data_IF_347180495355
#
_entry.id   IF_347180495355
#
_cell.length_a   1.000
_cell.length_b   1.000
_cell.length_c   1.000
_cell.angle_alpha   90.00
_cell.angle_beta   90.00
_cell.angle_gamma   90.00
#
_symmetry.space_group_name_H-M   'P 1'
#
loop_
_entity.id
_entity.type
_entity.pdbx_description
1 polymer ?
#
# COMPACT_ATOMS: atom_id res chain seq x y z
N UNK A 1 -8.61 6.67 19.59
CA UNK A 1 -8.56 7.10 17.93
C UNK A 1 -7.68 6.36 16.91
N UNK A 2 -8.56 5.53 16.37
CA UNK A 2 -8.47 4.66 15.39
C UNK A 2 -8.24 5.64 13.38
N UNK A 3 -7.27 5.15 12.88
CA UNK A 3 -7.23 5.87 12.09
C UNK A 3 -7.02 4.55 10.82
N UNK A 4 -7.91 4.64 9.97
CA UNK A 4 -7.82 3.81 8.93
C UNK A 4 -7.31 4.04 7.80
N UNK A 5 -6.05 3.71 7.65
CA UNK A 5 -4.98 4.28 6.06
C UNK A 5 -5.26 3.25 5.07
N UNK A 6 -6.49 3.55 4.20
CA UNK A 6 -7.15 3.13 3.04
C UNK A 6 -6.46 3.17 1.82
N UNK A 7 -5.55 3.19 1.27
CA UNK A 7 -4.44 3.44 0.45
C UNK A 7 -5.25 3.24 -0.55
N UNK A 8 -5.13 4.26 -1.41
CA UNK A 8 -5.48 5.49 -2.70
C UNK A 8 -6.74 5.23 -2.92
N UNK A 9 -7.61 5.45 -2.23
CA UNK A 9 -9.30 5.13 -2.43
C UNK A 9 -9.35 6.66 -3.09
N UNK A 10 -10.49 6.67 -4.09
CA UNK A 10 -11.06 7.47 -4.97
C UNK A 10 -12.45 7.99 -4.36
N UNK A 11 -12.35 9.50 -4.15
CA UNK A 11 -13.58 10.11 -3.77
C UNK A 11 -14.77 10.03 -4.46
N UNK A 12 -14.54 10.05 -5.73
CA UNK A 12 -16.10 9.93 -6.79
C UNK A 12 -16.40 8.54 -7.03
N UNK A 13 -15.58 7.86 -6.68
CA UNK A 13 -15.99 6.37 -6.82
C UNK A 13 -17.00 5.73 -5.41
N UNK A 14 -16.23 6.16 -4.32
CA UNK A 14 -17.17 6.59 -3.01
C UNK A 14 -17.98 7.35 -2.52
N UNK A 15 -18.47 8.38 -3.29
CA UNK A 15 -19.67 9.23 -3.40
C UNK A 15 -20.39 8.80 -4.26
N UNK A 16 -20.23 7.88 -5.67
CA UNK A 16 -21.04 6.91 -6.31
C UNK A 16 -21.61 5.97 -6.27
N UNK A 17 -20.86 5.55 -5.15
CA UNK A 17 -21.16 3.55 -4.55
C UNK A 17 -21.87 4.09 -3.22
N UNK A 18 -21.93 5.52 -2.85
CA UNK A 18 -22.58 5.75 -1.49
C UNK A 18 -24.21 6.52 -2.02
N UNK A 19 -24.07 7.28 -3.33
CA UNK A 19 -25.24 7.43 -3.71
C UNK A 19 -26.29 6.55 -4.53
N UNK A 20 -25.90 5.07 -4.58
CA UNK A 20 -26.40 4.05 -5.19
C UNK A 20 -26.57 3.11 -3.59
N UNK A 21 -26.27 3.36 -2.20
CA UNK A 21 -26.58 3.06 -1.61
C UNK A 21 -25.59 1.63 -1.09
N UNK A 22 -24.76 1.67 -1.79
CA UNK A 22 -23.77 0.36 -1.58
C UNK A 22 -23.40 0.66 -0.22
N UNK A 23 -22.37 1.37 0.07
CA UNK A 23 -21.86 1.94 1.38
C UNK A 23 -21.79 2.08 2.64
N UNK A 24 -23.34 1.85 3.35
CA UNK A 24 -23.50 2.26 4.14
C UNK A 24 -22.70 2.05 5.54
N UNK A 25 -21.34 2.06 5.95
CA UNK A 25 -20.51 2.03 6.89
C UNK A 25 -19.50 3.03 6.63
N UNK A 26 -19.34 3.27 4.84
CA UNK A 26 -18.97 5.09 4.72
C UNK A 26 -19.76 6.08 4.91
N UNK A 27 -21.20 6.10 4.69
CA UNK A 27 -21.78 6.87 4.83
C UNK A 27 -21.79 7.19 6.54
N UNK A 28 -22.47 6.24 7.45
CA UNK A 28 -22.11 6.58 8.72
C UNK A 28 -21.17 7.30 9.18
N UNK A 29 -19.81 6.78 8.58
CA UNK A 29 -18.65 7.89 9.18
C UNK A 29 -18.58 8.91 8.33
N UNK A 30 -19.25 9.07 7.08
CA UNK A 30 -19.23 10.54 6.50
C UNK A 30 -20.27 11.79 7.16
N UNK A 31 -21.37 11.14 7.74
CA UNK A 31 -22.50 11.50 7.93
C UNK A 31 -22.07 11.96 9.88
N UNK A 32 -20.90 11.70 9.64
CA UNK A 32 -20.26 12.19 11.22
C UNK A 32 -18.92 13.08 11.77
N UNK A 33 -18.48 12.91 10.29
CA UNK A 33 -17.27 13.82 9.95
C UNK A 33 -16.95 14.89 9.85
N UNK A 34 -16.01 15.50 9.96
CA UNK A 34 -15.44 16.78 9.42
C UNK A 34 -14.60 16.33 8.03
N UNK A 35 -14.64 16.43 6.95
CA UNK A 35 -14.59 15.90 5.41
C UNK A 35 -13.60 17.10 4.86
N UNK A 36 -12.47 16.41 5.06
CA UNK A 36 -11.27 17.40 4.09
C UNK A 36 -10.97 16.52 2.52
N UNK A 37 -10.80 17.07 1.25
CA UNK A 37 -10.09 16.62 0.41
C UNK A 37 -8.28 17.11 0.89
N UNK A 38 -7.36 16.10 0.67
CA UNK A 38 -6.10 16.12 1.04
C UNK A 38 -5.44 16.67 -0.39
N UNK A 39 -4.32 16.98 -0.43
CA UNK A 39 -3.46 16.75 -1.14
C UNK A 39 -1.94 16.39 -0.99
N UNK A 40 -1.49 15.52 -2.05
CA UNK A 40 0.11 15.31 -1.63
C UNK A 40 1.33 16.29 -1.68
N UNK A 41 1.02 17.34 -2.45
CA UNK A 41 1.75 18.52 -3.07
C UNK A 41 2.62 17.58 -4.02
N UNK A 42 2.55 16.81 -4.57
CA UNK A 42 3.94 16.05 -5.27
C UNK A 42 3.03 15.56 -6.93
N UNK A 43 4.38 15.36 -8.07
CA UNK A 43 3.51 15.24 -9.42
C UNK A 43 4.57 14.05 -9.29
N UNK A 44 4.13 13.26 -10.12
CA UNK A 44 5.26 11.96 -11.00
C UNK A 44 6.48 12.52 -11.39
N UNK A 45 7.43 11.85 -11.11
CA UNK A 45 7.58 10.53 -10.09
C UNK A 45 7.67 10.61 -8.71
N UNK A 46 7.40 11.39 -8.28
CA UNK A 46 7.51 11.48 -6.42
C UNK A 46 6.03 10.86 -6.37
N UNK A 47 5.28 11.13 -7.11
CA UNK A 47 3.59 10.44 -6.39
C UNK A 47 3.46 9.25 -6.08
N UNK A 48 3.79 8.65 -5.12
CA UNK A 48 4.31 7.09 -4.66
C UNK A 48 3.52 7.25 -3.67
N UNK A 49 2.94 6.21 -3.10
CA UNK A 49 2.23 6.07 -1.59
C UNK A 49 3.22 5.87 -0.88
N UNK A 50 4.99 4.92 -0.91
CA UNK A 50 5.50 4.88 -0.14
C UNK A 50 6.40 5.79 -0.16
N UNK A 51 5.94 6.96 -0.60
CA UNK A 51 6.70 8.17 -0.40
C UNK A 51 5.83 8.80 0.04
N UNK A 52 4.41 9.13 0.24
CA UNK A 52 3.32 10.29 0.53
C UNK A 52 2.94 9.49 2.08
N UNK A 53 3.29 8.21 2.14
CA UNK A 53 2.78 8.08 3.94
C UNK A 53 3.61 8.17 4.66
N UNK A 54 5.40 8.18 4.49
CA UNK A 54 6.22 8.75 4.69
C UNK A 54 5.88 10.44 5.59
N UNK A 55 5.24 11.20 4.49
CA UNK A 55 4.84 12.72 4.71
C UNK A 55 3.82 12.03 5.64
N UNK A 56 2.29 11.77 5.37
CA UNK A 56 1.38 11.69 6.51
C UNK A 56 2.05 11.19 7.79
N UNK A 57 2.52 10.27 8.12
CA UNK A 57 3.35 10.18 9.36
C UNK A 57 4.27 10.74 10.12
N UNK A 58 5.35 11.78 8.96
CA UNK A 58 6.27 12.32 10.11
C UNK A 58 6.00 13.86 9.87
N UNK A 59 4.56 13.96 9.24
CA UNK A 59 4.09 15.90 8.72
C UNK A 59 5.35 16.37 8.66
N UNK A 60 6.49 15.79 7.16
CA UNK A 60 7.50 16.20 6.66
C UNK A 60 7.17 15.97 5.28
N UNK A 61 7.69 17.05 4.45
CA UNK A 61 7.73 16.80 2.61
C UNK A 61 8.32 15.81 2.38
N UNK A 62 8.43 15.27 1.20
CA UNK A 62 9.03 14.58 0.37
C UNK A 62 10.60 14.99 0.81
N UNK A 63 11.05 16.34 0.33
CA UNK A 63 12.75 17.07 0.27
C UNK A 63 12.74 16.93 0.97
N UNK A 64 12.06 16.92 2.77
CA UNK A 64 12.64 17.08 4.06
C UNK A 64 13.11 14.94 4.57
N UNK A 65 12.24 14.68 4.19
CA UNK A 65 12.51 13.22 4.95
C UNK A 65 12.97 12.28 3.87
N UNK A 66 13.28 12.53 2.71
CA UNK A 66 14.38 11.65 1.38
C UNK A 66 14.30 10.19 1.52
N UNK A 67 12.97 9.88 2.06
CA UNK A 67 12.45 8.27 1.49
C UNK A 67 12.16 8.46 0.03
N UNK A 68 12.71 7.48 -0.57
CA UNK A 68 11.85 7.55 -1.63
C UNK A 68 11.75 6.11 -2.14
N UNK A 69 12.60 5.14 -1.72
CA UNK A 69 12.34 3.78 -2.08
C UNK A 69 11.36 2.76 -1.16
N UNK A 70 10.26 1.68 -1.67
CA UNK A 70 9.86 0.78 -0.93
C UNK A 70 10.37 0.48 0.00
N UNK A 71 9.96 0.48 1.33
CA UNK A 71 10.54 -0.32 2.61
C UNK A 71 11.65 0.29 3.13
N UNK A 72 11.89 2.12 2.93
CA UNK A 72 13.40 2.17 3.20
C UNK A 72 12.60 3.31 4.73
N UNK A 73 11.68 3.17 4.67
CA UNK A 73 10.64 3.98 6.04
C UNK A 73 11.99 3.96 7.39
N UNK A 74 12.93 2.82 7.68
CA UNK A 74 13.16 2.42 8.81
C UNK A 74 14.62 3.57 8.56
N UNK A 75 15.12 4.52 7.60
CA UNK A 75 16.35 5.53 7.02
C UNK A 75 15.70 6.46 7.54
N UNK A 76 14.05 6.86 7.69
CA UNK A 76 13.46 7.91 8.05
C UNK A 76 14.53 8.11 9.65
N UNK A 77 15.12 9.93 9.81
CA UNK A 77 15.74 10.21 10.47
C UNK A 77 14.60 10.67 11.85
N UNK A 78 13.89 11.32 11.96
CA UNK A 78 13.17 11.80 12.87
C UNK A 78 12.07 10.88 13.06
N UNK A 79 11.21 11.16 14.31
CA UNK A 79 10.10 10.43 15.00
C UNK A 79 8.59 10.65 14.42
N UNK A 80 8.29 9.32 13.47
CA UNK A 80 6.67 9.31 13.46
C UNK A 80 5.98 10.03 14.41
N UNK A 81 4.33 10.36 14.06
CA UNK A 81 3.35 10.43 14.80
C UNK A 81 3.12 9.77 15.98
N UNK A 82 3.54 7.90 15.64
CA UNK A 82 3.15 6.72 16.83
C UNK A 82 4.06 6.93 17.65
N UNK A 83 5.47 6.86 17.01
CA UNK A 83 7.18 7.24 18.11
C UNK A 83 6.34 8.46 19.44
N UNK A 84 6.49 9.59 18.56
CA UNK A 84 6.08 10.78 19.60
C UNK A 84 4.91 10.65 21.12
N UNK A 85 3.43 9.85 20.28
CA UNK A 85 2.42 9.27 21.31
C UNK A 85 3.24 8.53 22.07
N UNK A 86 3.96 7.03 21.71
CA UNK A 86 4.51 6.46 22.60
C UNK A 86 5.12 6.90 23.43
N UNK A 87 6.59 7.81 23.07
CA UNK A 87 7.05 8.42 24.07
C UNK A 87 6.67 9.39 25.31
N UNK A 88 5.44 10.29 24.42
CA UNK A 88 4.41 10.45 25.66
C UNK A 88 3.59 9.18 26.58
N UNK A 89 3.94 8.44 26.50
CA UNK A 89 3.14 7.03 27.52
C UNK A 89 1.80 6.36 26.59
N UNK A 90 1.65 7.01 25.80
CA UNK A 90 0.35 6.99 25.02
C UNK A 90 0.54 5.09 24.60
N UNK A 91 -0.78 4.58 25.03
CA UNK A 91 -0.58 3.49 23.93
C UNK A 91 -0.49 2.86 22.99
N UNK A 92 0.23 2.33 21.96
CA UNK A 92 0.06 2.68 20.25
C UNK A 92 0.43 1.76 19.90
N UNK A 93 -1.39 0.79 19.19
CA UNK A 93 -0.68 0.39 17.65
C UNK A 93 -0.46 0.94 16.31
N UNK A 94 0.21 -0.02 15.75
CA UNK A 94 0.83 0.60 14.36
C UNK A 94 0.97 -1.20 13.46
N UNK A 95 -0.61 -1.17 12.71
CA UNK A 95 -0.72 -2.16 11.88
C UNK A 95 -0.60 -1.69 10.42
N UNK A 96 0.51 -2.73 9.68
CA UNK A 96 0.45 -2.47 8.30
C UNK A 96 1.29 -1.11 7.51
N UNK A 97 1.43 -0.35 8.55
CA UNK A 97 1.27 1.51 8.06
C UNK A 97 2.63 1.41 6.85
N UNK A 98 2.37 1.70 5.91
CA UNK A 98 3.56 1.92 4.74
C UNK A 98 4.41 2.76 5.17
N UNK A 99 5.46 2.03 4.64
CA UNK A 99 6.92 2.64 4.59
C UNK A 99 7.36 3.37 6.21
N UNK A 100 6.41 3.26 7.41
CA UNK A 100 6.69 3.61 8.62
C UNK A 100 8.21 3.09 9.24
N UNK A 101 8.61 3.87 10.09
CA UNK A 101 10.01 3.55 10.75
C UNK A 101 9.99 2.67 11.86
N UNK A 102 10.56 1.83 11.93
CA UNK A 102 10.58 0.89 13.15
C UNK A 102 10.99 1.78 14.24
N UNK A 103 10.21 1.61 15.01
CA UNK A 103 10.83 1.91 16.79
C UNK A 103 10.00 0.68 17.66
N UNK A 104 10.36 0.26 18.74
CA UNK A 104 9.88 -0.21 19.71
C UNK A 104 8.86 1.10 20.40
N UNK A 105 7.49 0.50 20.53
CA UNK A 105 6.40 1.23 20.78
C UNK A 105 6.06 0.49 22.22
N UNK A 106 5.03 1.48 23.27
CA UNK A 106 4.63 1.36 24.20
C UNK A 106 3.37 0.53 23.29
N UNK A 107 2.91 -0.38 23.00
CA UNK A 107 2.33 -1.48 22.70
C UNK A 107 2.93 -2.55 21.43
N UNK A 108 2.15 -2.07 20.49
CA UNK A 108 2.74 -3.38 19.09
C UNK A 108 3.09 -2.23 17.76
N UNK A 109 3.92 -3.27 17.22
CA UNK A 109 4.29 -2.55 15.96
C UNK A 109 4.57 -3.76 15.00
N UNK A 110 3.33 -4.10 13.80
CA UNK A 110 3.62 -5.22 12.57
C UNK A 110 3.61 -3.93 11.48
N UNK A 111 4.82 -3.98 10.89
CA UNK A 111 5.39 -3.23 9.31
C UNK A 111 4.52 -3.92 8.22
N UNK A 112 4.39 -2.81 7.33
CA UNK A 112 4.01 -2.93 5.60
C UNK A 112 5.29 -4.01 5.35
N UNK A 113 4.38 -5.17 4.74
CA UNK A 113 5.42 -6.34 4.22
C UNK A 113 6.54 -6.33 3.54
N UNK A 114 6.72 -5.13 3.21
CA UNK A 114 7.84 -4.47 1.85
C UNK A 114 9.07 -4.56 3.11
N UNK A 115 8.87 -3.59 4.07
CA UNK A 115 9.70 -3.26 5.48
C UNK A 115 10.78 -3.92 5.41
N UNK A 116 12.08 -3.40 4.94
CA UNK A 116 13.24 -4.02 4.69
C UNK A 116 13.99 -4.65 6.03
N UNK A 117 13.69 -3.89 7.02
CA UNK A 117 14.11 -4.78 8.03
C UNK A 117 13.24 -5.64 8.96
N UNK A 118 11.82 -6.09 8.07
CA UNK A 118 10.79 -6.97 8.45
C UNK A 118 11.28 -7.55 9.81
N UNK A 119 10.79 -6.42 11.02
CA UNK A 119 10.23 -7.31 12.32
C UNK A 119 9.43 -6.25 12.87
N UNK A 120 8.17 -7.54 13.87
CA UNK A 120 7.42 -7.47 14.37
C UNK A 120 7.49 -7.03 15.69
N UNK A 121 6.55 -6.25 16.43
CA UNK A 121 6.68 -6.06 17.98
C UNK A 121 5.85 -6.17 18.42
N UNK A 122 5.33 -6.78 19.90
CA UNK A 122 6.76 -7.89 20.57
C UNK A 122 6.99 -8.77 19.25
N UNK A 123 8.04 -9.39 19.48
CA UNK A 123 8.67 -11.12 18.98
C UNK A 123 7.82 -11.39 18.63
N UNK A 124 6.62 -11.90 19.53
CA UNK A 124 5.34 -13.05 19.60
C UNK A 124 4.72 -12.97 18.20
N UNK A 125 4.98 -11.47 17.47
CA UNK A 125 3.76 -11.11 16.35
C UNK A 125 4.57 -11.49 14.66
N UNK A 126 5.98 -12.18 14.92
CA UNK A 126 6.72 -12.10 14.19
C UNK A 126 6.59 -13.62 13.20
N UNK A 127 5.77 -14.48 13.69
CA UNK A 127 5.06 -15.39 12.76
C UNK A 127 3.72 -15.16 12.29
N UNK A 128 3.51 -14.13 12.21
CA UNK A 128 2.36 -13.54 11.74
C UNK A 128 2.81 -12.80 10.28
N UNK A 129 3.78 -11.64 10.51
CA UNK A 129 4.34 -10.84 10.01
C UNK A 129 5.22 -11.66 8.78
N UNK A 130 6.11 -12.68 9.51
CA UNK A 130 6.96 -13.66 7.91
C UNK A 130 5.82 -13.71 6.94
N UNK A 131 4.76 -14.95 7.27
CA UNK A 131 3.77 -15.24 6.70
C UNK A 131 2.99 -14.16 5.74
N UNK A 132 2.57 -12.77 5.72
CA UNK A 132 2.60 -12.02 5.28
C UNK A 132 3.36 -11.17 4.78
N UNK A 133 4.53 -10.96 4.79
CA UNK A 133 6.00 -10.35 3.70
C UNK A 133 5.75 -11.55 2.93
N UNK A 134 5.78 -12.97 3.44
CA UNK A 134 6.72 -14.13 2.05
C UNK A 134 5.08 -14.16 1.35
N UNK A 135 3.75 -13.92 1.59
CA UNK A 135 2.73 -13.45 0.64
C UNK A 135 2.81 -12.60 0.16
N UNK A 136 3.20 -11.91 0.08
CA UNK A 136 2.75 -10.55 -0.56
C UNK A 136 4.16 -9.91 -1.89
N UNK A 137 5.17 -10.59 -1.24
CA UNK A 137 6.61 -10.43 -1.95
C UNK A 137 7.08 -11.68 -2.88
N UNK A 138 6.47 -12.77 -2.57
CA UNK A 138 6.44 -13.98 -3.30
C UNK A 138 5.37 -14.65 -4.16
N UNK A 139 4.43 -13.58 -4.29
CA UNK A 139 3.23 -13.41 -4.93
C UNK A 139 3.28 -13.91 -6.27
N UNK A 140 4.71 -13.88 -6.87
CA UNK A 140 5.00 -13.91 -8.06
C UNK A 140 5.93 -15.24 -8.21
N UNK A 141 5.89 -16.30 -7.24
CA UNK A 141 7.12 -17.38 -7.24
C UNK A 141 6.55 -18.64 -6.69
N UNK A 142 5.90 -19.68 -7.66
CA UNK A 142 5.22 -20.55 -7.20
C UNK A 142 5.64 -21.55 -6.09
N UNK A 143 6.70 -21.02 -5.40
CA UNK A 143 7.18 -22.04 -3.70
C UNK A 143 6.02 -21.84 -2.85
N UNK A 144 5.06 -22.69 -3.06
CA UNK A 144 3.86 -22.99 -2.67
C UNK A 144 4.31 -23.00 -0.59
N UNK A 145 3.51 -22.43 0.62
CA UNK A 145 4.01 -22.19 1.98
C UNK A 145 3.79 -23.67 1.93
N UNK A 146 4.81 -24.34 2.65
CA UNK A 146 4.25 -25.86 3.53
C UNK A 146 3.11 -26.18 4.70
N UNK A 147 2.80 -27.03 4.19
CA UNK A 147 1.44 -27.58 5.10
C UNK A 147 1.84 -27.20 7.04
N UNK A 148 2.75 -27.69 6.77
CA UNK A 148 2.89 -26.89 8.50
C UNK A 148 3.14 -25.57 8.09
N UNK A 149 3.87 -24.40 7.19
CA UNK A 149 3.32 -23.35 7.48
C UNK A 149 2.05 -22.83 7.66
N UNK A 150 0.84 -23.22 6.80
CA UNK A 150 -0.27 -23.11 6.79
C UNK A 150 -0.72 -23.52 7.90
N UNK A 151 -0.94 -24.65 8.80
CA UNK A 151 -1.35 -24.94 9.75
C UNK A 151 -0.65 -24.21 10.93
N UNK A 152 0.84 -24.20 11.03
CA UNK A 152 1.24 -22.89 12.35
C UNK A 152 0.55 -21.65 12.29
N UNK A 153 0.48 -21.13 10.89
CA UNK A 153 -0.53 -19.73 10.76
C UNK A 153 -2.07 -19.52 11.17
N UNK A 154 -2.41 -21.13 10.62
CA UNK A 154 -4.25 -20.75 11.21
C UNK A 154 -4.04 -20.89 12.83
N UNK A 155 -3.59 -21.65 13.28
CA UNK A 155 -2.99 -21.93 15.03
C UNK A 155 -2.75 -20.74 15.26
N UNK A 156 -2.03 -20.40 14.96
CA UNK A 156 -1.11 -18.28 15.69
C UNK A 156 -2.67 -17.94 15.56
N UNK A 157 -3.54 -17.27 14.11
CA UNK A 157 -5.15 -16.99 13.82
C UNK A 157 -5.80 -16.88 15.19
N UNK A 158 -6.31 -18.43 15.56
CA UNK A 158 -7.25 -18.96 16.14
C UNK A 158 -6.79 -18.53 17.58
N UNK A 159 -5.76 -18.39 18.15
CA UNK A 159 -5.24 -17.92 19.65
C UNK A 159 -5.34 -16.52 19.53
N UNK A 160 -4.86 -15.61 18.48
CA UNK A 160 -5.21 -14.42 18.30
C UNK A 160 -6.24 -13.36 17.25
N UNK A 161 -7.69 -13.93 17.77
CA UNK A 161 -8.86 -12.98 17.60
C UNK A 161 -9.56 -13.65 16.23
N UNK A 162 -8.91 -14.93 15.64
CA UNK A 162 -9.58 -15.35 14.77
C UNK A 162 -10.90 -15.42 14.56
N UNK A 163 -12.28 -14.24 13.81
CA UNK A 163 -13.53 -14.69 14.04
C UNK A 163 -14.17 -16.14 13.32
N UNK A 164 -15.46 -16.29 13.81
CA UNK A 164 -16.24 -17.44 13.02
C UNK A 164 -16.63 -16.82 10.92
N UNK A 165 -16.72 -15.72 11.02
CA UNK A 165 -17.23 -14.68 10.21
C UNK A 165 -16.11 -14.82 9.31
N UNK A 166 -15.07 -14.42 9.71
CA UNK A 166 -13.57 -14.59 9.06
C UNK A 166 -13.07 -15.61 8.67
N UNK A 167 -12.76 -16.42 9.37
CA UNK A 167 -13.25 -18.47 8.99
C UNK A 167 -13.75 -18.52 8.17
N UNK A 168 -15.21 -18.17 8.13
CA UNK A 168 -16.23 -19.00 6.85
C UNK A 168 -16.16 -18.16 5.58
N UNK A 169 -15.45 -16.77 5.65
CA UNK A 169 -14.96 -16.15 4.71
C UNK A 169 -14.17 -16.72 4.07
N UNK A 170 -13.17 -17.23 4.56
CA UNK A 170 -11.90 -17.74 4.40
C UNK A 170 -12.45 -19.33 3.13
N UNK A 171 -13.38 -20.04 4.41
CA UNK A 171 -13.52 -21.33 3.77
C UNK A 171 -14.36 -21.11 2.53
N UNK A 172 -15.55 -20.12 2.45
CA UNK A 172 -16.24 -20.05 1.07
C UNK A 172 -15.20 -19.54 0.40
N UNK A 173 -14.26 -18.48 0.20
CA UNK A 173 -12.83 -18.44 -0.89
C UNK A 173 -12.53 -19.49 -1.52
N UNK A 174 -11.78 -20.17 -0.68
CA UNK A 174 -11.12 -21.01 -0.57
C UNK A 174 -12.13 -22.23 -1.91
N UNK A 175 -13.06 -22.45 -1.39
CA UNK A 175 -14.23 -23.22 -2.27
C UNK A 175 -14.45 -23.27 -3.01
N UNK A 176 -14.94 -21.34 -3.29
CA UNK A 176 -15.53 -21.08 -4.68
C UNK A 176 -14.09 -20.91 -5.25
N UNK A 177 -13.29 -20.85 -5.36
CA UNK A 177 -11.77 -21.44 -6.27
C UNK A 177 -11.20 -22.22 -6.60
N UNK A 178 -12.08 -23.58 -6.06
CA UNK A 178 -11.74 -24.93 -6.59
C UNK A 178 -12.76 -25.11 -7.81
N UNK A 179 -14.70 -24.34 -7.59
CA UNK A 179 -15.25 -24.38 -8.67
C UNK A 179 -14.94 -23.69 -10.05
N UNK A 180 -14.13 -22.13 -9.29
CA UNK A 180 -14.01 -21.22 -10.40
C UNK A 180 -12.38 -20.50 -9.58
N UNK A 181 -11.55 -20.60 -10.47
CA UNK A 181 -10.11 -20.48 -10.51
C UNK A 181 -9.69 -18.54 -10.55
N UNK A 182 -10.83 -18.09 -11.75
CA UNK A 182 -11.04 -16.92 -11.42
C UNK A 182 -11.62 -15.89 -10.62
N UNK A 183 -11.46 -16.45 -9.63
CA UNK A 183 -12.25 -15.44 -8.15
C UNK A 183 -11.13 -15.62 -7.60
N UNK A 184 -9.76 -15.80 -7.66
CA UNK A 184 -8.97 -15.40 -6.66
C UNK A 184 -8.63 -14.20 -6.25
N UNK A 185 -8.87 -13.30 -7.13
CA UNK A 185 -8.41 -11.48 -6.76
C UNK A 185 -9.16 -11.58 -5.49
N UNK A 186 -9.99 -12.31 -4.86
CA UNK A 186 -10.71 -12.02 -3.72
C UNK A 186 -9.82 -12.15 -2.65
N UNK A 187 -9.04 -12.82 -2.62
CA UNK A 187 -8.20 -13.28 -1.66
C UNK A 187 -7.61 -12.34 -0.52
N UNK A 188 -7.18 -11.13 -1.82
CA UNK A 188 -6.64 -9.65 -1.51
C UNK A 188 -7.71 -8.87 0.32
N UNK A 189 -9.08 -9.13 -0.48
CA UNK A 189 -9.84 -8.90 0.86
C UNK A 189 -10.07 -9.26 1.90
N UNK A 190 -10.00 -10.85 1.67
CA UNK A 190 -10.59 -11.57 2.82
C UNK A 190 -9.43 -11.79 3.73
N UNK A 191 -7.83 -11.29 3.22
CA UNK A 191 -6.94 -11.14 3.90
C UNK A 191 -6.92 -10.16 4.74
N UNK A 192 -7.54 -8.73 4.20
CA UNK A 192 -8.07 -7.74 4.94
C UNK A 192 -8.83 -7.65 6.10
N UNK A 193 -9.52 -8.62 6.06
CA UNK A 193 -10.66 -9.27 7.28
C UNK A 193 -9.64 -10.21 8.32
N UNK A 194 -8.79 -10.84 7.59
CA UNK A 194 -7.97 -11.92 8.69
C UNK A 194 -7.14 -10.71 9.24
N UNK A 195 -6.51 -9.94 8.75
CA UNK A 195 -5.71 -8.68 9.87
C UNK A 195 -6.82 -7.62 10.86
N UNK A 196 -7.78 -7.48 10.29
CA UNK A 196 -8.85 -6.31 10.95
C UNK A 196 -8.74 -7.32 12.44
N UNK A 197 -8.86 -8.84 12.33
CA UNK A 197 -9.59 -9.44 13.57
C UNK A 197 -8.23 -9.59 14.51
N UNK A 198 -6.99 -9.64 14.21
CA UNK A 198 -5.65 -9.81 14.90
C UNK A 198 -5.53 -8.07 15.21
N UNK A 199 -6.01 -6.51 14.59
CA UNK A 199 -5.79 -5.63 14.95
C UNK A 199 -6.32 -5.43 16.11
N UNK A 200 -7.99 -6.01 16.07
CA UNK A 200 -8.97 -5.80 17.11
C UNK A 200 -8.58 -6.69 18.47
N UNK A 201 -7.98 -7.78 18.05
CA UNK A 201 -7.27 -8.57 19.19
C UNK A 201 -6.12 -7.58 19.97
N UNK A 202 -5.29 -7.30 19.33
CA UNK A 202 -3.56 -6.41 19.80
C UNK A 202 -4.43 -5.27 20.32
N UNK A 203 -5.16 -4.33 19.99
CA UNK A 203 -5.87 -3.22 20.61
C UNK A 203 -6.36 -3.66 21.79
N UNK A 204 -7.30 -4.37 22.21
CA UNK A 204 -7.89 -5.07 23.07
C UNK A 204 -6.68 -5.22 24.44
N UNK A 205 -5.77 -5.75 24.10
CA UNK A 205 -4.54 -6.84 24.97
C UNK A 205 -3.67 -5.72 25.07
N UNK A 206 -3.14 -4.61 24.34
CA UNK A 206 -2.53 -3.75 24.44
C UNK A 206 -3.14 -2.66 25.41
N UNK A 207 -4.11 -2.24 25.54
CA UNK A 207 -5.21 -1.24 25.98
C UNK A 207 -4.78 0.12 24.53
N UNK A 208 -4.99 -0.19 23.59
CA UNK A 208 -4.20 0.72 22.69
C UNK A 208 -5.27 2.02 22.54
N UNK A 209 -4.46 3.13 22.73
CA UNK A 209 -5.40 4.69 22.77
C UNK A 209 -5.20 5.15 21.47
N UNK A 210 -4.35 4.96 20.83
CA UNK A 210 -3.96 5.20 19.33
C UNK A 210 -3.79 4.26 18.48
N UNK A 211 -4.84 3.95 17.13
CA UNK A 211 -3.94 2.71 16.11
C UNK A 211 -4.09 2.74 15.05
N UNK A 212 -2.94 2.78 14.14
CA UNK A 212 -3.23 2.95 12.74
C UNK A 212 -3.59 1.37 11.98
N UNK A 213 -4.58 1.23 10.97
CA UNK A 213 -4.99 0.08 10.12
C UNK A 213 -4.73 0.31 9.04
N UNK A 214 -3.53 -0.33 7.90
CA UNK A 214 -3.39 -0.38 6.54
C UNK A 214 -3.92 -1.57 5.68
N UNK A 215 -4.46 -1.05 4.65
CA UNK A 215 -5.20 -1.62 3.79
C UNK A 215 -5.09 -1.27 2.13
N UNK A 216 -4.05 -2.30 1.32
CA UNK A 216 -3.72 -1.93 0.29
C UNK A 216 -4.99 -2.63 -1.30
N UNK A 217 -5.91 -3.40 -0.59
CA UNK A 217 -6.49 -4.81 -1.78
C UNK A 217 -7.39 -3.53 -2.52
N UNK A 218 -8.09 -2.66 -2.34
CA UNK A 218 -8.69 -1.76 -2.99
C UNK A 218 -8.14 -0.75 -3.83
N UNK A 219 -7.06 -0.44 -3.34
CA UNK A 219 -6.06 -0.05 -4.47
C UNK A 219 -5.26 -0.64 -5.57
N UNK A 220 -4.95 -2.14 -5.36
CA UNK A 220 -4.40 -3.03 -5.96
C UNK A 220 -5.60 -3.56 -7.08
N UNK A 221 -7.17 -3.45 -6.43
CA UNK A 221 -8.28 -3.39 -7.70
C UNK A 221 -8.35 -2.22 -8.22
N UNK A 222 -8.21 -1.00 -7.88
CA UNK A 222 -8.22 0.16 -9.09
C UNK A 222 -7.03 -0.21 -9.95
N UNK A 223 -6.11 -0.19 -9.68
CA UNK A 223 -4.56 -0.09 -10.48
C UNK A 223 -5.23 -1.53 -11.72
N UNK A 224 -5.86 -2.74 -11.38
CA UNK A 224 -5.48 -3.72 -12.61
C UNK A 224 -6.67 -3.47 -12.59
N UNK A 225 -7.91 -3.40 -12.16
CA UNK A 225 -9.52 -3.58 -12.51
C UNK A 225 -10.33 -2.25 -13.34
N UNK A 226 -10.07 -1.23 -13.35
CA UNK A 226 -10.33 -0.24 -13.97
C UNK A 226 -11.12 -0.30 -14.94
N UNK A 227 -10.40 -0.68 -16.10
CA UNK A 227 -10.69 -1.29 -17.19
C UNK A 227 -11.91 -2.13 -17.65
N UNK A 228 -11.91 -2.89 -16.25
CA UNK A 228 -12.93 -4.07 -16.61
C UNK A 228 -14.13 -3.33 -15.79
N UNK A 229 -14.26 -2.35 -15.11
CA UNK A 229 -15.37 -1.63 -14.57
C UNK A 229 -15.63 -0.92 -15.35
N UNK A 230 -15.44 0.00 -16.24
CA UNK A 230 -15.55 1.02 -17.32
C UNK A 230 -14.94 0.67 -18.39
N UNK A 231 -15.16 0.01 -19.04
CA UNK A 231 -14.65 -0.30 -20.53
C UNK A 231 -14.38 0.83 -21.21
N UNK A 232 -15.44 1.38 -21.56
CA UNK A 232 -16.28 2.88 -22.42
C UNK A 232 -15.44 4.19 -22.53
N UNK A 233 -14.97 4.10 -21.13
CA UNK A 233 -13.99 5.01 -21.04
C UNK A 233 -12.32 4.86 -21.55
N UNK A 234 -11.94 3.87 -22.07
CA UNK A 234 -10.59 3.49 -22.24
C UNK A 234 -10.34 3.15 -23.63
N UNK A 235 -8.92 2.90 -24.56
CA UNK A 235 -9.20 2.74 -25.99
C UNK A 235 -8.73 1.99 -26.41
N UNK A 236 -8.03 0.88 -24.91
CA UNK A 236 -8.24 -0.20 -25.10
C UNK A 236 -8.81 -0.89 -24.67
N UNK A 237 -9.75 -2.51 -24.80
CA UNK A 237 -11.10 -3.51 -24.32
C UNK A 237 -10.15 -4.08 -23.20
N UNK A 238 -11.02 -4.68 -22.49
CA UNK A 238 -10.35 -5.69 -21.19
C UNK A 238 -10.06 -6.55 -21.81
N UNK A 239 -8.79 -7.48 -21.61
CA UNK A 239 -8.18 -8.70 -22.35
C UNK A 239 -9.79 -9.49 -22.76
N UNK A 240 -9.26 -10.32 -23.86
CA UNK A 240 -9.76 -11.49 -24.04
C UNK A 240 -10.60 -12.34 -23.31
N UNK A 241 -9.21 -12.85 -22.68
CA UNK A 241 -9.34 -13.62 -21.55
C UNK A 241 -9.82 -13.45 -20.13
N UNK A 242 -9.76 -12.01 -19.78
CA UNK A 242 -10.52 -11.56 -18.14
C UNK A 242 -11.81 -12.33 -18.23
N UNK A 243 -11.66 -12.47 -16.28
CA UNK A 243 -12.72 -13.34 -16.05
C UNK A 243 -13.63 -11.82 -15.78
N UNK A 244 -14.96 -12.34 -16.36
CA UNK A 244 -16.06 -11.76 -16.20
C UNK A 244 -17.08 -11.02 -14.82
N UNK A 245 -15.97 -11.43 -14.02
CA UNK A 245 -16.37 -11.13 -12.25
C UNK A 245 -15.16 -9.84 -12.22
N UNK A 246 -14.02 -10.10 -12.16
CA UNK A 246 -13.51 -8.86 -12.94
C UNK A 246 -14.05 -7.25 -12.95
N UNK A 247 -15.03 -7.09 -13.58
CA UNK A 247 -16.04 -5.84 -13.82
C UNK A 247 -16.91 -5.24 -12.38
N UNK A 248 -16.05 -6.37 -11.54
CA UNK A 248 -17.21 -6.19 -10.26
C UNK A 248 -16.10 -5.66 -9.32
N UNK A 249 -14.65 -6.14 -9.53
CA UNK A 249 -13.56 -5.96 -8.29
C UNK A 249 -13.70 -4.89 -7.99
N UNK A 250 -13.56 -3.72 -8.40
CA UNK A 250 -13.22 -2.39 -7.89
C UNK A 250 -14.49 -2.31 -6.59
N UNK A 251 -16.06 -2.12 -7.20
CA UNK A 251 -17.02 -2.25 -6.23
C UNK A 251 -17.05 -3.43 -5.12
N UNK A 252 -16.42 -4.57 -5.41
CA UNK A 252 -16.52 -5.18 -4.46
C UNK A 252 -15.14 -4.86 -3.20
N UNK A 253 -13.83 -4.03 -3.90
CA UNK A 253 -13.02 -3.47 -2.61
C UNK A 253 -13.51 -2.47 -2.00
N UNK A 254 -14.20 -1.90 -2.31
CA UNK A 254 -15.19 -0.76 -1.60
C UNK A 254 -15.92 -1.41 -0.81
N UNK A 255 -16.93 -2.34 -0.68
CA UNK A 255 -17.96 -2.80 -0.38
C UNK A 255 -16.86 -3.58 0.98
N UNK A 256 -15.97 -3.93 0.81
CA UNK A 256 -15.41 -4.61 1.86
C UNK A 256 -14.60 -3.64 2.81
N UNK A 257 -13.99 -2.64 2.19
CA UNK A 257 -13.67 -1.42 2.91
C UNK A 257 -15.02 -0.98 3.86
N UNK A 258 -15.71 -0.44 3.16
CA UNK A 258 -17.06 -0.62 4.01
C UNK A 258 -17.46 -1.26 5.31
N UNK A 259 -17.35 -2.56 5.08
CA UNK A 259 -17.70 -3.60 5.98
C UNK A 259 -16.56 -3.29 7.42
N UNK A 260 -15.55 -3.22 6.65
CA UNK A 260 -14.52 -2.74 7.79
C UNK A 260 -14.83 -1.49 8.67
N UNK A 261 -14.89 -0.58 7.78
CA UNK A 261 -16.28 0.65 8.55
C UNK A 261 -16.59 0.86 9.19
N UNK A 262 -17.28 0.04 9.43
CA UNK A 262 -18.65 -0.47 10.08
C UNK A 262 -18.52 -1.49 11.32
N UNK A 263 -17.54 -2.52 11.17
CA UNK A 263 -16.77 -3.17 12.73
C UNK A 263 -16.07 -2.29 12.81
N UNK A 264 -15.05 -1.42 12.93
CA UNK A 264 -14.70 -0.36 13.42
C UNK A 264 -15.80 0.37 14.28
N UNK A 265 -16.45 1.19 13.77
CA UNK A 265 -17.90 1.67 14.73
C UNK A 265 -18.45 0.98 15.58
N UNK A 266 -18.80 -0.24 15.16
CA UNK A 266 -19.22 -1.48 16.11
C UNK A 266 -17.97 -1.64 17.24
N UNK A 267 -16.98 -1.99 17.16
CA UNK A 267 -15.82 -2.36 18.10
C UNK A 267 -15.40 -0.84 18.70
N UNK A 268 -15.51 -0.07 18.58
CA UNK A 268 -14.79 1.05 19.35
C UNK A 268 -16.23 2.73 19.21
N UNK A 269 -16.78 2.37 19.81
CA UNK A 269 -17.68 3.63 19.38
C UNK A 269 -17.98 4.88 20.46
N UNK A 270 -16.66 4.86 21.05
CA UNK A 270 -16.02 5.89 21.80
C UNK A 270 -14.87 6.25 21.29
N UNK A 271 -14.80 5.71 19.85
CA UNK A 271 -13.46 6.16 19.20
C UNK A 271 -13.28 7.31 18.37
N UNK A 272 -12.66 8.32 17.97
CA UNK A 272 -12.40 9.22 16.87
C UNK A 272 -12.16 8.21 15.86
N UNK A 273 -12.73 8.15 14.99
CA UNK A 273 -12.39 7.26 13.79
C UNK A 273 -12.03 8.11 12.72
N UNK A 274 -10.97 8.06 12.15
CA UNK A 274 -10.15 9.05 10.94
C UNK A 274 -10.22 8.08 9.84
N UNK A 275 -10.54 7.93 8.77
CA UNK A 275 -10.24 7.54 7.13
C UNK A 275 -9.01 8.73 6.66
N UNK A 276 -8.13 8.01 6.24
CA UNK A 276 -7.00 8.70 5.59
C UNK A 276 -6.45 7.97 4.26
N UNK A 277 -5.78 8.64 3.53
CA UNK A 277 -5.11 8.20 2.40
C UNK A 277 -4.03 9.58 1.95
N UNK A 278 -3.32 8.64 1.42
CA UNK A 278 -1.96 9.48 1.38
C UNK A 278 -2.27 10.01 -0.12
N UNK A 279 -2.72 9.83 -1.17
CA UNK A 279 -3.18 10.08 -2.55
C UNK A 279 -4.64 9.07 -2.55
N UNK A 280 -4.87 9.43 -4.13
CA UNK A 280 -6.25 8.41 -4.24
C UNK A 280 -5.11 8.10 -5.68
N UNK A 281 -6.64 7.51 -6.32
CA UNK A 281 -6.69 7.16 -8.05
C UNK A 281 -7.49 7.29 -8.82
N UNK A 282 -6.95 7.65 -9.80
CA UNK A 282 -8.54 8.12 -11.17
C UNK A 282 -7.57 7.22 -12.18
N UNK A 283 -8.84 7.18 -12.88
CA UNK A 283 -8.96 5.39 -14.39
C UNK A 283 -7.65 6.43 -15.02
N UNK A 284 -6.90 5.23 -15.64
CA UNK A 284 -5.64 5.69 -17.07
C UNK A 284 -6.31 5.44 -18.19
N UNK A 285 -6.64 6.21 -18.73
CA UNK A 285 -7.40 6.52 -20.36
C UNK A 285 -6.24 6.36 -21.15
N UNK A 286 -4.98 6.99 -20.58
CA UNK A 286 -4.09 6.95 -21.88
C UNK A 286 -3.66 5.58 -22.14
N UNK A 287 -4.17 5.63 -23.08
CA UNK A 287 -3.51 3.95 -23.27
C UNK A 287 -2.46 3.43 -24.67
N UNK A 288 -2.01 4.51 -25.10
CA UNK A 288 -0.44 4.74 -25.71
C UNK A 288 0.22 4.40 -24.78
N UNK A 289 0.18 4.63 -23.65
CA UNK A 289 1.28 3.81 -22.65
C UNK A 289 1.18 2.43 -21.81
N UNK A 290 1.78 1.43 -22.65
CA UNK A 290 1.68 -0.13 -21.75
C UNK A 290 3.04 -0.04 -20.65
N UNK A 291 2.73 -0.82 -19.70
CA UNK A 291 3.70 -1.40 -19.13
C UNK A 291 4.44 -2.56 -19.25
N UNK A 292 5.89 -2.91 -19.38
CA UNK A 292 6.47 -4.07 -19.90
C UNK A 292 7.42 -4.62 -19.01
N UNK A 293 7.00 -6.04 -18.85
CA UNK A 293 8.01 -7.16 -17.90
C UNK A 293 9.17 -7.54 -18.67
N UNK A 294 9.92 -8.00 -18.16
CA UNK A 294 10.89 -9.45 -18.34
C UNK A 294 10.05 -10.66 -18.79
N UNK A 295 10.27 -11.41 -19.62
CA UNK A 295 9.11 -13.03 -19.02
C UNK A 295 10.40 -13.43 -18.39
N UNK A 296 11.36 -13.35 -18.48
CA UNK A 296 12.70 -14.31 -17.59
C UNK A 296 13.66 -13.29 -17.55
N UNK A 297 14.07 -12.90 -16.40
CA UNK A 297 15.50 -12.14 -15.85
C UNK A 297 16.51 -12.65 -16.27
N UNK A 298 16.75 -14.04 -16.38
CA UNK A 298 17.61 -15.13 -17.14
C UNK A 298 17.80 -14.64 -18.29
N UNK A 299 16.62 -14.62 -18.87
CA UNK A 299 16.79 -14.71 -20.74
C UNK A 299 17.24 -13.08 -20.92
N UNK A 300 16.67 -11.95 -20.43
CA UNK A 300 17.27 -10.97 -20.31
C UNK A 300 18.96 -10.76 -19.79
N UNK A 301 19.26 -11.05 -18.87
CA UNK A 301 20.57 -10.88 -18.89
C UNK A 301 21.14 -11.96 -19.37
N UNK A 302 21.25 -13.14 -20.19
CA UNK A 302 21.99 -13.99 -20.89
C UNK A 302 22.03 -13.02 -22.24
N UNK A 303 20.97 -12.45 -23.11
CA UNK A 303 20.72 -11.99 -24.11
C UNK A 303 21.53 -10.61 -24.13
N UNK A 304 21.80 -10.05 -22.62
CA UNK A 304 22.88 -8.68 -22.47
C UNK A 304 24.07 -9.72 -22.09
N UNK A 305 24.17 -10.30 -22.00
CA UNK A 305 25.68 -11.26 -21.84
C UNK A 305 26.18 -11.27 -20.36
N UNK A 306 25.36 -10.90 -19.30
CA UNK A 306 25.58 -10.91 -18.09
C UNK A 306 25.50 -12.47 -17.47
N UNK A 307 26.48 -13.06 -16.61
CA UNK A 307 25.93 -14.22 -15.93
C UNK A 307 25.05 -14.17 -15.05
N UNK A 308 23.59 -14.55 -15.16
CA UNK A 308 22.55 -14.60 -13.77
C UNK A 308 23.41 -15.08 -12.47
N UNK A 309 24.19 -15.87 -12.62
CA UNK A 309 24.56 -16.47 -11.61
C UNK A 309 25.22 -16.06 -10.25
N UNK A 310 25.44 -14.59 -10.89
CA UNK A 310 26.42 -13.95 -10.19
C UNK A 310 25.88 -12.36 -9.98
N UNK A 311 24.53 -12.46 -10.40
CA UNK A 311 23.24 -11.35 -9.78
C UNK A 311 22.06 -11.39 -8.51
N UNK A 312 22.25 -11.70 -7.79
CA UNK A 312 20.89 -11.25 -7.22
C UNK A 312 19.99 -10.71 -7.88
N UNK A 313 18.63 -11.13 -8.35
CA UNK A 313 17.62 -9.93 -8.64
C UNK A 313 16.69 -9.89 -7.54
N UNK A 314 15.79 -9.06 -7.39
CA UNK A 314 14.94 -8.38 -6.69
C UNK A 314 13.93 -7.82 -7.17
N UNK A 315 13.05 -8.12 -7.83
CA UNK A 315 11.99 -7.61 -8.55
C UNK A 315 11.21 -6.50 -7.40
N UNK A 316 11.08 -5.33 -8.42
CA UNK A 316 9.95 -3.86 -7.43
C UNK A 316 8.76 -4.21 -8.59
N UNK A 317 8.01 -3.63 -8.13
CA UNK A 317 6.86 -3.19 -8.29
C UNK A 317 6.60 -2.78 -9.75
N UNK A 318 5.70 -3.42 -10.49
CA UNK A 318 5.35 -3.18 -12.00
C UNK A 318 7.04 -3.78 -12.60
N UNK A 319 6.99 -2.78 -13.78
CA UNK A 319 8.51 -3.30 -14.44
C UNK A 319 9.87 -2.95 -14.06
N UNK A 320 9.78 -3.13 -12.88
CA UNK A 320 11.11 -2.14 -12.49
C UNK A 320 11.74 -3.36 -11.55
N UNK A 321 12.92 -3.25 -11.74
CA UNK A 321 14.24 -4.64 -10.92
C UNK A 321 15.38 -3.89 -10.40
N UNK A 322 15.46 -4.38 -9.27
CA UNK A 322 17.16 -4.05 -8.68
C UNK A 322 17.47 -5.34 -9.21
N UNK A 323 19.31 -5.25 -9.26
CA UNK A 323 20.32 -6.16 -9.66
C UNK A 323 21.57 -5.62 -8.59
N UNK A 324 21.51 -6.62 -7.87
CA UNK A 324 22.68 -6.74 -6.69
C UNK A 324 24.02 -7.69 -7.38
N UNK A 325 25.06 -7.17 -7.66
CA UNK A 325 26.02 -7.78 -7.86
C UNK A 325 27.27 -8.39 -6.93
N UNK A 326 28.19 -9.04 -6.83
CA UNK A 326 29.10 -9.38 -5.87
C UNK A 326 30.49 -8.39 -5.74
N UNK A 327 30.33 -7.57 -6.99
CA UNK A 327 31.62 -6.60 -6.80
C UNK A 327 31.44 -5.01 -8.05
N UNK A 328 31.73 -4.05 -7.62
CA UNK A 328 31.48 -2.86 -8.06
C UNK A 328 31.88 -2.55 -9.86
N UNK A 329 32.87 -3.83 -10.04
CA UNK A 329 33.37 -3.75 -11.66
C UNK A 329 32.41 -4.87 -12.47
N UNK A 330 31.60 -5.94 -11.69
CA UNK A 330 30.58 -6.44 -12.22
C UNK A 330 29.24 -5.77 -12.52
N UNK A 331 29.10 -5.13 -11.32
CA UNK A 331 27.88 -4.05 -11.71
C UNK A 331 28.09 -3.08 -12.95
N UNK A 332 29.84 -2.37 -12.93
CA UNK A 332 29.78 -1.66 -14.03
C UNK A 332 29.72 -2.04 -15.51
N UNK A 333 30.23 -3.14 -15.31
CA UNK A 333 30.12 -4.13 -16.83
C UNK A 333 28.88 -4.12 -17.31
N UNK A 334 28.17 -4.70 -16.58
CA UNK A 334 26.46 -5.28 -16.34
C UNK A 334 25.18 -3.37 -17.03
N UNK A 335 25.86 -2.90 -16.41
CA UNK A 335 25.34 -1.33 -16.36
C UNK A 335 25.52 -1.16 -18.13
N UNK A 336 26.39 -1.12 -18.46
CA UNK A 336 26.96 -0.74 -19.89
C UNK A 336 26.86 -1.64 -21.06
N UNK A 337 26.26 -2.99 -20.45
CA UNK A 337 25.66 -4.24 -20.96
C UNK A 337 24.22 -3.92 -21.37
N UNK A 338 23.43 -3.64 -19.71
CA UNK A 338 22.04 -3.01 -20.21
C UNK A 338 21.96 -1.82 -20.98
N UNK A 339 22.61 -0.85 -20.73
CA UNK A 339 22.99 0.14 -21.61
C UNK A 339 22.55 0.04 -23.16
N UNK A 340 23.45 -0.97 -23.45
CA UNK A 340 23.59 -1.23 -24.63
C UNK A 340 22.18 -1.88 -25.97
N UNK A 341 21.74 -2.25 -25.27
CA UNK A 341 19.87 -3.03 -25.60
C UNK A 341 19.24 -1.48 -26.12
N UNK A 342 19.07 -1.91 -27.62
CA UNK A 342 18.26 -0.96 -28.58
C UNK A 342 17.29 -1.57 -28.71
N UNK A 343 15.54 -0.93 -28.54
CA UNK A 343 14.46 -1.15 -29.87
C UNK A 343 14.73 -0.27 -30.86
N UNK A 344 15.03 -0.53 -31.82
CA UNK A 344 15.15 0.80 -32.52
C UNK A 344 16.51 1.20 -31.98
N UNK A 345 16.28 2.96 -32.34
CA UNK A 345 17.38 4.02 -31.78
C UNK A 345 17.22 4.18 -30.35
N UNK A 346 16.35 3.42 -29.96
CA UNK A 346 15.79 3.95 -28.81
C UNK A 346 16.33 3.28 -27.53
N UNK A 347 16.48 3.71 -26.30
CA UNK A 347 17.00 2.80 -25.43
C UNK A 347 16.03 1.94 -24.79
N UNK A 348 16.38 0.59 -24.82
CA UNK A 348 15.55 -0.59 -24.30
C UNK A 348 14.85 -0.47 -22.77
N UNK A 349 15.78 -0.07 -21.36
CA UNK A 349 16.10 0.01 -20.57
C UNK A 349 16.32 1.38 -19.97
N UNK A 350 15.83 1.78 -18.73
CA UNK A 350 16.36 2.92 -17.99
C UNK A 350 17.09 1.75 -17.04
N UNK A 351 18.32 2.50 -17.08
CA UNK A 351 19.38 1.79 -16.17
C UNK A 351 20.16 3.02 -15.03
N UNK A 352 19.58 3.12 -13.80
CA UNK A 352 20.20 3.85 -13.07
C UNK A 352 21.04 2.90 -11.59
N UNK A 353 22.59 3.23 -11.42
CA UNK A 353 23.27 3.01 -10.43
C UNK A 353 23.15 3.46 -9.01
N UNK A 354 22.34 3.00 -8.42
CA UNK A 354 22.02 3.40 -6.51
C UNK A 354 22.85 2.76 -5.82
N UNK A 355 24.31 1.92 -5.57
CA UNK A 355 24.94 1.59 -5.12
C UNK A 355 26.00 1.19 -5.57
N UNK A 356 27.22 1.17 -5.28
CA UNK A 356 28.64 0.38 -5.98
C UNK A 356 28.03 -1.11 -6.50
N UNK A 357 27.44 -1.30 -5.88
CA UNK A 357 26.87 -3.12 -6.43
C UNK A 357 25.21 -2.72 -7.16
N UNK A 358 24.64 -1.67 -6.53
CA UNK A 358 23.41 -2.19 -6.93
C UNK A 358 23.13 -1.85 -8.35
N UNK A 359 22.36 -2.07 -9.19
CA UNK A 359 21.40 -1.54 -10.33
C UNK A 359 19.81 -0.98 -9.81
N UNK A 360 19.12 -0.24 -10.36
CA UNK A 360 17.86 -0.07 -10.54
C UNK A 360 17.34 -0.09 -12.15
N UNK A 361 16.36 -0.98 -12.42
CA UNK A 361 16.12 -0.85 -14.00
C UNK A 361 15.08 -1.19 -14.17
N UNK A 362 14.10 -0.59 -15.47
CA UNK A 362 12.92 -0.93 -15.69
C UNK A 362 13.02 -0.67 -17.49
N UNK A 363 11.46 -0.96 -17.70
CA UNK A 363 11.28 -1.24 -19.49
C UNK A 363 11.04 0.63 -19.78
N UNK A 364 12.16 1.28 -20.32
CA UNK A 364 11.55 2.20 -20.94
C UNK A 364 10.63 2.74 -22.10
N UNK A 365 10.35 1.47 -22.71
CA UNK A 365 9.48 1.18 -23.94
C UNK A 365 8.11 1.39 -24.04
N UNK A 366 7.75 2.21 -23.56
CA UNK A 366 5.93 2.15 -23.27
C UNK A 366 4.83 1.71 -24.78
N UNK A 367 5.11 1.40 -25.71
CA UNK A 367 4.21 1.62 -27.36
C UNK A 367 4.18 -0.08 -27.31
N UNK A 368 2.23 -0.30 -27.29
CA UNK A 368 1.57 -1.01 -27.12
C UNK A 368 1.81 -2.07 -29.02
N UNK A 369 2.27 -1.39 -29.72
CA UNK A 369 2.81 -2.02 -30.61
C UNK A 369 3.93 -2.84 -30.88
N UNK A 370 4.61 -3.38 -30.15
CA UNK A 370 5.93 -3.48 -29.80
C UNK A 370 6.08 -5.28 -29.95
N UNK A 371 5.14 -5.93 -30.30
CA UNK A 371 4.95 -6.76 -30.37
C UNK A 371 6.17 -7.47 -31.69
N UNK A 372 6.26 -7.11 -32.50
CA UNK A 372 7.05 -7.06 -34.06
C UNK A 372 8.18 -6.91 -33.81
N UNK A 373 8.65 -5.70 -33.26
CA UNK A 373 9.41 -5.34 -33.15
C UNK A 373 11.12 -5.87 -32.58
N UNK A 374 12.40 -5.62 -32.99
CA UNK A 374 13.46 -6.68 -32.45
C UNK A 374 14.64 -5.60 -31.89
N UNK A 375 14.88 -6.62 -30.95
CA UNK A 375 15.79 -5.92 -29.55
C UNK A 375 16.98 -6.17 -30.77
N UNK A 376 18.02 -5.10 -30.26
CA UNK A 376 19.60 -4.98 -30.72
C UNK A 376 20.59 -4.79 -29.74
N UNK A 377 21.17 -5.58 -29.21
CA UNK A 377 22.54 -5.45 -29.19
C UNK A 377 24.01 -4.41 -30.04
N UNK A 378 23.94 -3.21 -29.42
CA UNK A 378 24.79 -2.54 -30.25
C UNK A 378 26.05 -2.98 -30.77
N UNK A 379 26.81 -3.65 -29.66
CA UNK A 379 28.18 -3.42 -29.57
C UNK A 379 28.45 -4.89 -30.23
N UNK A 380 27.46 -5.57 -31.06
CA UNK A 380 27.86 -6.86 -32.02
C UNK A 380 27.16 -7.15 -32.62
N UNK A 381 26.05 -6.40 -32.64
CA UNK A 381 24.83 -6.52 -33.84
C UNK A 381 23.82 -7.44 -33.54
N UNK A 382 24.17 -8.44 -32.45
CA UNK A 382 23.12 -9.45 -32.18
C UNK A 382 21.52 -9.19 -31.79
N UNK A 383 20.58 -9.51 -32.42
CA UNK A 383 19.40 -9.11 -32.22
C UNK A 383 18.02 -10.16 -31.87
N UNK A 384 17.35 -10.08 -31.38
CA UNK A 384 16.00 -10.92 -30.71
C UNK A 384 15.06 -10.15 -30.64
N UNK A 385 13.23 -11.03 -31.25
CA UNK A 385 12.38 -10.71 -30.84
C UNK A 385 12.18 -9.87 -30.11
N UNK A 386 11.51 -8.66 -29.80
CA UNK A 386 10.50 -8.23 -28.34
C UNK A 386 10.33 -9.27 -27.96
N UNK A 387 9.00 -9.84 -28.27
CA UNK A 387 8.43 -10.44 -27.27
C UNK A 387 8.85 -11.81 -26.68
N UNK A 388 10.30 -12.46 -27.31
CA UNK A 388 10.81 -13.28 -26.49
C UNK A 388 11.19 -12.84 -25.01
N UNK A 389 11.60 -11.45 -24.43
CA UNK A 389 12.21 -11.23 -23.88
C UNK A 389 11.18 -10.37 -23.01
N UNK A 390 10.54 -9.38 -23.41
CA UNK A 390 9.52 -8.60 -22.97
C UNK A 390 8.09 -9.72 -23.32
N UNK A 391 6.84 -9.28 -22.42
CA UNK A 391 5.16 -9.06 -22.54
C UNK A 391 4.80 -8.07 -21.91
N UNK A 392 3.92 -7.41 -22.46
CA UNK A 392 3.16 -6.41 -21.94
C UNK A 392 2.47 -6.83 -20.57
N UNK A 393 2.28 -6.01 -19.76
CA UNK A 393 1.54 -6.49 -18.72
C UNK A 393 0.03 -5.52 -18.86
N UNK A 394 -0.95 -6.24 -19.93
CA UNK A 394 -2.51 -5.08 -20.32
C UNK A 394 -2.76 -4.83 -19.21
N UNK A 395 -2.85 -5.40 -17.87
CA UNK A 395 -3.95 -5.35 -17.28
C UNK A 395 -2.80 -4.39 -15.57
N UNK A 396 -2.18 -3.95 -15.37
CA UNK A 396 -1.28 -3.10 -14.44
C UNK A 396 -1.73 -1.85 -14.53
N UNK A 397 -2.66 -1.08 -15.60
CA UNK A 397 -2.33 0.21 -15.16
C UNK A 397 -3.36 0.74 -16.04
N UNK A 398 -5.11 0.12 -14.98
CA UNK A 398 -6.39 0.79 -15.46
C UNK A 398 -6.40 2.40 -14.40
N UNK A 399 -5.67 2.40 -13.42
CA UNK A 399 -5.54 2.84 -11.92
C UNK A 399 -3.98 3.83 -12.33
N UNK A 400 -4.32 5.35 -12.29
CA UNK A 400 -3.03 5.87 -12.08
C UNK A 400 -3.78 7.11 -10.79
N UNK A 401 -2.20 7.17 -10.22
CA UNK A 401 -2.03 8.12 -8.87
C UNK A 401 -2.71 9.36 -9.68
N UNK A 402 -3.27 10.02 -8.07
CA UNK A 402 -3.89 11.44 -8.33
C UNK A 402 -3.44 11.70 -6.93
N UNK A 403 -2.79 13.36 -6.51
CA UNK A 403 -2.74 13.67 -5.84
C UNK A 403 -3.48 14.54 -4.44
N UNK A 404 -5.07 14.00 -5.01
CA UNK A 404 -5.98 14.49 -4.23
C UNK A 404 -6.31 12.95 -3.53
N UNK A 405 -6.54 13.40 -2.24
CA UNK A 405 -6.67 12.47 -1.13
C UNK A 405 -7.70 12.85 -0.48
N UNK A 406 -8.24 11.87 0.98
CA UNK A 406 -9.08 11.82 1.54
C UNK A 406 -8.78 11.95 2.82
N UNK A 407 -9.54 12.75 3.76
CA UNK A 407 -9.27 12.89 4.94
C UNK A 407 -10.39 12.83 6.12
N UNK A 408 -10.95 12.20 6.28
CA UNK A 408 -12.52 11.95 7.55
C UNK A 408 -12.19 11.98 8.56
N UNK A 409 -12.44 12.95 9.58
CA UNK A 409 -12.15 13.23 10.90
C UNK A 409 -13.68 13.07 11.75
N UNK A 410 -13.83 11.71 12.62
CA UNK A 410 -14.96 11.32 13.27
C UNK A 410 -14.87 12.48 14.26
N UNK A 411 -15.71 13.64 14.13
CA UNK A 411 -15.90 14.96 14.63
C UNK A 411 -17.45 14.60 16.00
N UNK A 412 -18.48 13.53 15.46
CA UNK A 412 -19.62 14.20 15.91
C UNK A 412 -20.68 14.61 15.02
N UNK A 413 -19.78 15.46 14.17
CA UNK A 413 -20.58 16.74 13.46
C UNK A 413 -20.43 16.16 11.77
N UNK A 414 -21.56 16.55 10.85
CA UNK A 414 -20.82 16.13 9.83
C UNK A 414 -20.54 17.88 9.07
N UNK A 415 -19.46 18.39 8.39
CA UNK A 415 -18.75 19.02 7.97
C UNK A 415 -17.90 18.98 6.81
N UNK A 416 -18.01 19.81 5.41
CA UNK A 416 -16.93 19.42 4.59
C UNK A 416 -16.31 20.98 4.78
N UNK A 417 -15.40 21.01 4.36
CA UNK A 417 -14.20 21.51 4.56
C UNK A 417 -13.89 21.81 2.37
N UNK A 418 -14.20 22.91 2.23
CA UNK A 418 -14.07 23.61 0.60
C UNK A 418 -12.72 23.02 0.37
N UNK A 419 -11.58 23.89 1.18
CA UNK A 419 -10.33 23.94 0.68
C UNK A 419 -9.54 22.44 0.72
N UNK A 420 -8.81 22.64 -0.38
CA UNK A 420 -7.83 21.07 0.18
C UNK A 420 -6.89 21.78 1.22
N UNK A 421 -6.41 20.62 1.94
CA UNK A 421 -5.79 20.70 2.98
C UNK A 421 -4.04 19.71 2.47
N UNK A 422 -2.78 19.85 2.83
CA UNK A 422 -1.86 19.34 2.66
C UNK A 422 -1.66 17.84 3.32
N UNK A 423 -1.22 16.77 3.14
CA UNK A 423 -1.45 15.75 4.07
C UNK A 423 -0.37 16.16 5.07
N UNK A 424 0.88 16.71 5.07
CA UNK A 424 1.49 17.28 6.40
C UNK A 424 1.11 17.73 7.06
N UNK A 425 -0.35 18.32 7.28
CA UNK A 425 -1.39 18.70 8.26
C UNK A 425 -1.44 17.39 9.29
N UNK A 426 -1.70 16.05 8.63
CA UNK A 426 -2.34 14.98 9.31
C UNK A 426 -1.45 14.39 10.45
N UNK A 427 -0.37 14.66 10.83
CA UNK A 427 0.62 14.26 11.85
C UNK A 427 0.48 15.50 12.99
N UNK A 428 1.01 16.59 12.75
CA UNK A 428 0.29 17.53 13.72
C UNK A 428 -1.06 17.77 14.36
N UNK A 429 -2.06 17.25 13.03
CA UNK A 429 -3.89 17.51 13.63
C UNK A 429 -3.58 16.06 14.68
N UNK A 430 -3.16 14.60 14.70
CA UNK A 430 -3.47 13.87 15.78
C UNK A 430 -2.62 14.04 16.77
N UNK A 431 -1.40 14.38 16.47
CA UNK A 431 -0.43 14.97 18.00
C UNK A 431 -1.75 15.93 18.81
N UNK A 432 -2.35 17.21 18.33
CA UNK A 432 -3.05 17.81 19.15
C UNK A 432 -4.20 16.87 19.70
N UNK A 433 -4.38 16.15 19.00
CA UNK A 433 -5.70 15.32 19.49
C UNK A 433 -5.47 14.61 21.05
N UNK A 434 -4.03 13.99 21.40
CA UNK A 434 -3.50 14.06 22.24
C UNK A 434 -3.24 14.74 23.23
N UNK A 435 -2.84 16.17 22.80
CA UNK A 435 -2.26 17.04 23.64
C UNK A 435 -1.04 16.91 23.87
N UNK A 436 -0.14 16.32 22.45
CA UNK A 436 1.47 16.50 22.13
C UNK A 436 1.68 17.62 21.76
N UNK A 437 3.00 17.93 21.59
CA UNK A 437 3.16 19.12 21.59
C UNK A 437 4.18 18.65 19.94
N UNK A 438 4.15 19.26 18.73
CA UNK A 438 4.25 19.25 17.48
C UNK A 438 6.17 19.71 17.41
N UNK A 439 6.83 18.83 17.13
CA UNK A 439 7.89 19.12 16.82
C UNK A 439 8.25 19.74 16.21
N UNK A 440 9.53 20.82 16.05
CA UNK A 440 9.99 21.53 15.22
C UNK A 440 10.29 21.22 13.36
N UNK A 441 10.62 20.08 13.23
CA UNK A 441 10.01 19.54 11.79
C UNK A 441 8.93 19.24 11.34
N UNK A 442 8.47 19.62 12.18
CA UNK A 442 6.89 19.25 11.87
C UNK A 442 6.09 20.46 11.14
N UNK A 443 6.16 21.07 9.76
CA UNK A 443 5.72 22.38 9.24
C UNK A 443 4.26 22.34 9.24
N UNK A 444 3.82 21.35 8.99
CA UNK A 444 1.89 21.25 9.06
C UNK A 444 1.56 22.04 9.67
N UNK A 445 0.17 22.59 9.89
CA UNK A 445 -0.25 23.44 10.94
C UNK A 445 -1.35 22.05 11.12
N UNK A 446 -2.02 21.70 12.62
CA UNK A 446 -3.11 20.67 13.07
C UNK A 446 -4.59 22.07 12.74
N UNK A 447 -5.29 20.69 11.99
CA UNK A 447 -6.49 20.65 11.40
C UNK A 447 -7.22 20.84 12.57
N UNK A 448 -8.14 21.83 12.92
CA UNK A 448 -9.24 21.84 13.52
C UNK A 448 -10.51 22.04 13.23
N UNK A 449 -10.84 20.23 13.51
CA UNK A 449 -12.60 20.50 13.56
C UNK A 449 -12.66 20.89 14.93
N UNK A 450 -14.25 21.99 14.43
CA UNK A 450 -14.80 22.71 15.78
C UNK A 450 -15.09 21.92 17.02
N UNK A 451 -15.16 20.52 17.01
CA UNK A 451 -15.26 19.90 18.10
C UNK A 451 -14.86 18.59 18.31
N UNK A 452 -13.30 18.58 17.93
CA UNK A 452 -12.75 17.23 19.00
C UNK A 452 -12.85 17.40 20.58
N UNK A 453 -13.46 16.60 21.50
CA UNK A 453 -13.39 16.95 22.64
C UNK A 453 -12.01 15.70 23.16
N UNK A 454 -11.29 16.27 23.55
CA UNK A 454 -10.10 15.60 24.38
C UNK A 454 -10.85 13.96 25.13
N UNK A 455 -10.26 13.24 25.16
CA UNK A 455 -10.71 12.14 25.49
C UNK A 455 -10.66 12.40 26.66
N UNK A 456 -11.80 12.02 27.52
CA UNK A 456 -12.12 12.32 28.95
C UNK A 456 -11.36 11.16 29.48
N UNK A 457 -10.28 11.76 29.98
CA UNK A 457 -9.35 10.55 31.11
C UNK A 457 -10.31 10.15 32.58
N UNK A 458 -10.67 8.76 32.47
CA UNK A 458 -11.29 8.48 33.79
C UNK A 458 -11.08 8.65 34.87
N UNK A 459 -9.44 9.35 34.64
CA UNK A 459 -8.72 9.60 35.77
C UNK A 459 -8.86 11.03 37.00
N UNK A 460 -10.03 11.79 36.37
CA UNK A 460 -10.61 12.83 36.50
C UNK A 460 -12.24 12.73 37.84
N UNK A 461 -12.35 11.52 37.31
CA UNK A 461 -14.14 10.80 38.13
C UNK A 461 -13.78 10.78 39.46
N UNK A 462 -12.80 10.04 39.84
CA UNK A 462 -12.45 9.72 41.22
C UNK A 462 -11.79 10.29 42.05
N UNK A 463 -12.04 11.25 42.11
CA UNK A 463 -11.44 13.00 42.97
C UNK A 463 -12.71 13.87 43.27
N UNK A 464 -13.99 13.33 42.64
CA UNK A 464 -15.26 14.34 42.55
C UNK A 464 -16.27 13.85 43.65
N UNK A 465 -15.92 12.63 44.28
CA UNK A 465 -17.03 11.45 45.40
C UNK A 465 -16.34 12.12 46.77
N UNK A 466 -15.55 12.39 47.08
CA UNK A 466 -14.69 12.60 48.34
C UNK A 466 -14.77 13.77 48.50
N UNK A 467 -15.74 14.51 48.74
CA UNK A 467 -15.74 15.57 50.07
C UNK A 467 -17.16 16.05 50.10
#
# INVERSE_FOLDING_TARGET
MIVLEFNELCAELIAGFMARGLLPGFRALYERSTVFTTDAGEAPPNLEPWIQWPTVHSGMTFREHGIFDLGDGYRLREKSVAALLSDAAIPVGVFGSMNVNYRELNGYFIPDPWHKLGRASPDSLQPFYRVISRQVQESSREDAFSLADMVGFGWFMARNGLTASTATAIARQLGGERLDPGIRWRRASVLDELQYDLFRRLNARHQVRFATFFSNSTAHYQHYYWRNMQPEIFTLPPLEGDHASLAGAIQHGYRSMDRLIGRVLADYPDATVVLCTALSQRAWTDTTKCTLRPRSFESLLSFAQIDSRSVAIKPVMAEQFHLEFDSAESCARAETALRDLRLDDRALLTVRRESENTLFGGCDVVDARLADRTITRVRDGATKPFGELFYMIHTMRSGYHDPRGLLWIGSGRHEVVAEPVSIVNIAPTILKCFGVPKPAYMHGEPLVPHTIHPARSKAAQVTALAH
#
